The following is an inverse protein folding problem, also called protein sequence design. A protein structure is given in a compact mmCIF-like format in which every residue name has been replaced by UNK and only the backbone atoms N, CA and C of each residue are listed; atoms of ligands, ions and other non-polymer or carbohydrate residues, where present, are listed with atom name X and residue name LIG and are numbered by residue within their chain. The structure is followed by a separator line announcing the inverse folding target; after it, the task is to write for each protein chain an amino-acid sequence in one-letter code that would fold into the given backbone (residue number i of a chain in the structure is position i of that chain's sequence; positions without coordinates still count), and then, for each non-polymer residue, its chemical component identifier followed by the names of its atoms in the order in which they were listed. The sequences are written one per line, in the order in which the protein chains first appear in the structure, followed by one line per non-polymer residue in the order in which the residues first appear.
data_IF_708222424483
#
_entry.id   IF_708222424483
#
_cell.length_a   1.000
_cell.length_b   1.000
_cell.length_c   1.000
_cell.angle_alpha   90.00
_cell.angle_beta   90.00
_cell.angle_gamma   90.00
#
_symmetry.space_group_name_H-M   'P 1'
#
loop_
_entity.id
_entity.type
_entity.pdbx_description
1 polymer ?
#
# COMPACT_ATOMS: atom_id res chain seq x y z
N UNK A 1 -21.40 -61.40 24.87
CA UNK A 1 -22.24 -60.53 26.10
C UNK A 1 -20.81 -59.15 26.68
N UNK A 2 -20.82 -57.76 25.93
CA UNK A 2 -19.95 -57.27 26.42
C UNK A 2 -20.10 -55.85 25.81
N UNK A 3 -20.88 -55.01 26.52
CA UNK A 3 -21.40 -53.66 26.29
C UNK A 3 -20.44 -52.78 26.11
N UNK A 4 -19.92 -52.27 24.68
CA UNK A 4 -19.09 -50.67 25.07
C UNK A 4 -20.08 -50.00 24.78
N UNK A 5 -20.26 -48.65 25.61
CA UNK A 5 -21.01 -47.51 25.30
C UNK A 5 -19.90 -46.48 25.22
N UNK A 6 -20.72 -45.14 24.27
CA UNK A 6 -20.17 -44.45 23.56
C UNK A 6 -19.52 -43.41 24.34
N UNK A 7 -18.47 -42.38 24.14
CA UNK A 7 -19.30 -41.22 23.13
C UNK A 7 -18.42 -40.96 21.98
N UNK A 8 -19.21 -40.00 21.09
CA UNK A 8 -19.16 -39.13 20.59
C UNK A 8 -17.85 -38.36 20.99
N UNK A 9 -16.81 -37.86 20.22
CA UNK A 9 -15.80 -36.84 20.12
C UNK A 9 -15.63 -36.04 19.49
N UNK A 10 -16.62 -34.98 19.96
CA UNK A 10 -17.09 -33.69 18.84
C UNK A 10 -15.78 -32.89 19.12
N UNK A 11 -15.26 -33.15 17.43
CA UNK A 11 -13.65 -32.46 17.73
C UNK A 11 -13.79 -30.50 17.72
N UNK A 12 -14.35 -30.29 18.42
CA UNK A 12 -14.17 -28.56 18.87
C UNK A 12 -13.76 -27.83 17.82
N UNK A 13 -14.33 -26.85 16.68
CA UNK A 13 -13.78 -26.17 15.64
C UNK A 13 -12.82 -24.58 16.34
N UNK A 14 -11.65 -24.68 16.74
CA UNK A 14 -11.16 -23.62 16.91
C UNK A 14 -10.94 -22.98 16.02
N UNK A 15 -11.69 -22.34 15.36
CA UNK A 15 -12.01 -21.41 14.38
C UNK A 15 -10.91 -20.26 14.58
N UNK A 16 -9.88 -19.79 14.89
CA UNK A 16 -9.45 -18.26 15.42
C UNK A 16 -9.92 -17.39 13.87
N UNK A 17 -10.77 -16.57 14.02
CA UNK A 17 -11.20 -15.51 13.35
C UNK A 17 -9.85 -15.09 13.41
N UNK A 18 -9.16 -14.49 12.65
CA UNK A 18 -8.07 -13.05 12.32
C UNK A 18 -8.78 -12.20 11.71
N UNK A 19 -9.59 -11.58 12.27
CA UNK A 19 -9.94 -10.26 11.81
C UNK A 19 -8.84 -9.02 11.28
N UNK A 20 -8.92 -9.19 10.47
CA UNK A 20 -7.31 -7.96 9.37
C UNK A 20 -7.12 -6.47 9.91
N UNK A 21 -6.80 -5.83 10.34
CA UNK A 21 -6.80 -4.76 10.94
C UNK A 21 -7.33 -4.00 9.91
N UNK A 22 -8.37 -2.83 10.08
CA UNK A 22 -9.02 -1.85 9.29
C UNK A 22 -7.65 -1.14 8.74
N UNK A 23 -8.10 -1.20 7.42
CA UNK A 23 -7.29 -0.11 6.72
C UNK A 23 -6.76 1.35 7.07
N UNK A 24 -6.34 1.97 7.16
CA UNK A 24 -5.91 3.01 7.71
C UNK A 24 -7.29 4.49 7.09
N UNK A 25 -8.06 5.51 7.99
CA UNK A 25 -8.34 6.18 7.15
C UNK A 25 -7.30 7.05 5.67
N UNK A 26 -8.22 7.21 4.82
CA UNK A 26 -7.39 7.75 3.79
C UNK A 26 -6.93 9.52 3.73
N UNK A 27 -6.12 9.21 3.22
CA UNK A 27 -4.82 10.07 3.79
C UNK A 27 -5.41 11.82 3.46
N UNK A 28 -5.39 12.95 4.50
CA UNK A 28 -5.81 13.78 3.63
C UNK A 28 -4.30 14.86 2.68
N UNK A 29 -5.44 15.61 2.09
CA UNK A 29 -4.07 16.50 1.19
C UNK A 29 -2.80 16.90 2.08
N UNK A 30 -2.78 17.29 3.10
CA UNK A 30 -1.96 17.72 3.92
C UNK A 30 -0.95 16.64 4.24
N UNK A 31 -1.65 15.45 5.08
CA UNK A 31 -0.56 14.43 5.25
C UNK A 31 0.15 13.79 4.31
N UNK A 32 -0.80 13.67 3.20
CA UNK A 32 0.37 12.95 1.85
C UNK A 32 1.37 14.50 1.64
N UNK A 33 0.99 15.38 1.75
CA UNK A 33 2.50 16.60 1.47
C UNK A 33 3.49 16.12 2.17
N UNK A 34 3.41 16.18 3.54
CA UNK A 34 3.73 15.77 4.83
C UNK A 34 5.09 14.47 4.27
N UNK A 35 4.14 13.24 4.34
CA UNK A 35 4.92 11.89 3.67
C UNK A 35 5.82 12.26 3.07
N UNK A 36 5.37 13.21 1.32
CA UNK A 36 6.41 12.92 0.51
C UNK A 36 7.67 13.97 0.78
N UNK A 37 7.43 14.69 1.67
CA UNK A 37 8.52 15.46 2.01
C UNK A 37 9.59 14.63 2.69
N UNK A 38 9.38 14.08 3.50
CA UNK A 38 9.78 13.06 4.75
C UNK A 38 10.25 12.01 4.09
N UNK A 39 9.74 11.27 2.77
CA UNK A 39 10.29 10.64 2.00
C UNK A 39 11.53 10.95 1.81
N UNK A 40 12.43 9.44 0.93
CA UNK A 40 13.90 9.62 0.62
C UNK A 40 13.64 10.37 -0.58
N UNK A 41 14.54 10.92 -1.14
CA UNK A 41 14.28 11.91 -2.05
C UNK A 41 15.04 10.98 -3.67
N UNK A 42 14.27 11.46 -4.47
CA UNK A 42 14.56 10.36 -5.76
C UNK A 42 15.96 10.58 -6.16
N UNK A 43 16.21 9.28 -6.84
CA UNK A 43 17.51 9.79 -7.23
C UNK A 43 17.78 10.81 -8.43
N UNK A 44 17.07 10.43 -9.43
CA UNK A 44 16.68 11.37 -10.51
C UNK A 44 16.10 12.67 -10.04
N UNK A 45 16.89 13.84 -10.69
CA UNK A 45 16.26 15.22 -11.07
C UNK A 45 15.13 15.01 -11.59
N UNK A 46 13.68 15.76 -10.89
CA UNK A 46 12.63 15.99 -11.78
C UNK A 46 12.27 17.39 -11.58
N UNK A 47 13.22 18.39 -11.53
CA UNK A 47 13.24 19.61 -11.67
C UNK A 47 12.40 19.82 -13.25
N UNK A 48 11.78 20.35 -13.53
CA UNK A 48 11.12 20.78 -14.62
C UNK A 48 9.88 20.00 -15.09
N UNK A 49 9.42 19.02 -14.13
CA UNK A 49 8.33 18.16 -14.19
C UNK A 49 6.95 18.52 -13.63
N UNK A 50 5.44 18.29 -14.10
CA UNK A 50 4.75 18.87 -13.35
C UNK A 50 4.39 18.59 -11.81
N UNK A 51 4.37 19.44 -10.97
CA UNK A 51 4.20 19.31 -9.74
C UNK A 51 3.50 17.32 -9.25
N UNK A 52 2.42 17.48 -9.74
CA UNK A 52 1.56 16.00 -10.09
C UNK A 52 2.32 15.03 -10.01
N UNK A 53 3.46 14.71 -11.57
CA UNK A 53 4.06 14.15 -11.83
C UNK A 53 5.09 13.37 -10.46
N UNK A 54 5.82 14.73 -10.03
CA UNK A 54 6.99 14.84 -9.12
C UNK A 54 6.33 13.67 -7.85
N UNK A 55 5.03 14.09 -7.65
CA UNK A 55 4.61 13.53 -6.43
C UNK A 55 3.80 11.77 -6.61
N UNK A 56 3.24 11.55 -7.74
CA UNK A 56 3.34 10.53 -8.43
C UNK A 56 4.60 9.76 -8.38
N UNK A 57 5.44 9.99 -9.26
CA UNK A 57 7.00 9.65 -8.86
C UNK A 57 7.43 9.06 -7.35
N UNK A 58 7.30 9.91 -6.68
CA UNK A 58 7.43 10.10 -5.40
C UNK A 58 7.00 8.35 -4.64
N UNK A 59 5.50 8.67 -5.02
CA UNK A 59 4.22 7.26 -4.22
C UNK A 59 4.45 6.08 -4.91
N UNK A 60 4.93 6.16 -6.24
CA UNK A 60 5.30 4.96 -7.26
C UNK A 60 6.51 4.26 -6.61
N UNK A 61 7.20 5.09 -6.44
CA UNK A 61 8.91 4.28 -5.99
C UNK A 61 9.04 4.06 -4.78
N UNK A 62 8.17 4.79 -3.89
CA UNK A 62 7.87 4.47 -2.46
C UNK A 62 6.93 3.21 -1.87
N UNK A 63 6.39 2.80 -3.36
CA UNK A 63 5.19 1.84 -2.99
C UNK A 63 6.15 0.69 -3.71
N UNK A 64 6.74 0.81 -4.52
CA UNK A 64 7.77 0.03 -5.35
C UNK A 64 8.78 -1.00 -4.13
N UNK A 65 9.32 0.16 -3.60
CA UNK A 65 10.08 -0.14 -2.10
C UNK A 65 9.40 -0.68 -1.05
N UNK A 66 8.50 -1.14 -0.70
CA UNK A 66 7.42 -1.13 0.18
C UNK A 66 7.92 -0.72 1.20
N UNK A 67 8.32 0.48 1.22
CA UNK A 67 8.72 1.75 2.12
C UNK A 67 7.63 2.03 3.13
N UNK A 68 7.95 2.36 4.71
CA UNK A 68 6.91 2.96 5.32
C UNK A 68 6.02 4.16 4.33
N UNK A 69 6.59 4.89 3.47
CA UNK A 69 6.42 5.92 2.68
C UNK A 69 5.08 5.75 1.67
N UNK A 70 5.17 4.50 1.00
CA UNK A 70 4.56 3.64 0.21
C UNK A 70 2.83 3.93 0.26
N UNK A 71 2.32 4.80 -0.50
CA UNK A 71 0.90 4.54 -0.63
C UNK A 71 0.73 4.78 -2.20
N UNK A 72 -0.63 3.95 -2.21
CA UNK A 72 -1.26 3.65 -4.23
C UNK A 72 -2.68 4.89 -3.40
N UNK A 73 -2.84 5.83 -3.79
CA UNK A 73 -3.92 6.91 -4.32
C UNK A 73 -4.87 6.20 -5.13
N UNK A 74 -5.19 5.26 -4.84
CA UNK A 74 -6.13 4.81 -6.39
C UNK A 74 -7.13 5.59 -6.51
N UNK A 75 -8.13 6.65 -5.93
CA UNK A 75 -8.49 7.89 -6.68
C UNK A 75 -7.96 9.11 -7.40
N UNK A 76 -6.63 9.27 -7.05
CA UNK A 76 -5.77 10.09 -7.57
C UNK A 76 -5.05 9.46 -8.94
N UNK A 77 -4.94 8.31 -9.43
CA UNK A 77 -4.90 7.51 -10.44
C UNK A 77 -5.94 7.55 -11.32
N UNK A 78 -6.90 7.68 -11.01
CA UNK A 78 -8.16 7.20 -12.02
C UNK A 78 -8.66 8.78 -12.28
N UNK A 79 -8.25 9.83 -11.42
CA UNK A 79 -8.47 11.12 -11.72
C UNK A 79 -7.59 12.38 -12.37
N UNK A 80 -6.19 11.53 -12.37
CA UNK A 80 -5.38 12.40 -12.71
C UNK A 80 -4.29 12.37 -13.52
N UNK A 81 -4.06 12.30 -14.75
CA UNK A 81 -3.25 11.61 -15.86
C UNK A 81 -2.24 11.81 -15.16
N UNK A 82 -1.84 12.95 -15.03
CA UNK A 82 -0.09 13.50 -14.71
C UNK A 82 0.35 13.18 -13.65
N UNK A 83 -0.01 12.62 -12.31
CA UNK A 83 0.23 11.98 -11.13
C UNK A 83 0.40 10.39 -11.50
N UNK A 84 -1.08 10.18 -12.35
CA UNK A 84 -0.83 8.44 -12.95
C UNK A 84 0.62 8.23 -13.40
N UNK A 85 0.87 9.18 -14.32
CA UNK A 85 2.28 9.30 -15.36
C UNK A 85 3.13 8.93 -14.39
N UNK A 86 3.72 9.73 -12.96
CA UNK A 86 4.70 9.73 -12.60
C UNK A 86 4.61 8.55 -11.85
N UNK A 87 3.54 8.17 -11.55
CA UNK A 87 3.59 7.28 -10.09
C UNK A 87 3.48 5.69 -11.09
N UNK A 88 3.24 5.52 -12.33
CA UNK A 88 3.66 4.28 -12.93
C UNK A 88 5.18 4.34 -13.49
N UNK A 89 6.26 5.74 -13.76
CA UNK A 89 7.71 5.62 -14.03
C UNK A 89 7.85 5.51 -12.76
N UNK A 90 7.34 5.86 -11.53
CA UNK A 90 8.36 5.48 -10.18
C UNK A 90 8.39 4.51 -9.59
N UNK A 91 7.21 3.34 -9.85
CA UNK A 91 6.95 2.26 -9.47
C UNK A 91 7.92 1.34 -10.62
N UNK A 92 7.95 1.44 -11.65
CA UNK A 92 8.51 1.05 -12.45
C UNK A 92 10.29 0.95 -12.53
N UNK A 93 10.78 2.43 -12.14
CA UNK A 93 12.24 2.59 -12.17
C UNK A 93 12.60 1.80 -10.71
N UNK A 94 12.03 2.04 -9.50
CA UNK A 94 12.64 2.21 -8.59
C UNK A 94 12.19 0.31 -8.01
N UNK A 95 11.43 -0.28 -8.54
CA UNK A 95 11.06 -1.39 -8.66
C UNK A 95 11.91 -2.31 -9.28
N UNK A 96 12.85 -2.15 -9.77
CA UNK A 96 13.89 -3.01 -10.83
C UNK A 96 15.09 -3.20 -10.23
N UNK A 97 15.34 -3.36 -8.60
CA UNK A 97 16.30 -3.24 -8.00
C UNK A 97 16.28 -5.02 -7.31
#
# INVERSE_FOLDING_TARGET
MRRHATPLIALFLAACASVPPAPPPPETPAEAVQRRTEAPRPQYNLAGYPPAVREGYIDGCETARASSYGRKDAARIAADPQYKMGWNDGFSICGKK
#
